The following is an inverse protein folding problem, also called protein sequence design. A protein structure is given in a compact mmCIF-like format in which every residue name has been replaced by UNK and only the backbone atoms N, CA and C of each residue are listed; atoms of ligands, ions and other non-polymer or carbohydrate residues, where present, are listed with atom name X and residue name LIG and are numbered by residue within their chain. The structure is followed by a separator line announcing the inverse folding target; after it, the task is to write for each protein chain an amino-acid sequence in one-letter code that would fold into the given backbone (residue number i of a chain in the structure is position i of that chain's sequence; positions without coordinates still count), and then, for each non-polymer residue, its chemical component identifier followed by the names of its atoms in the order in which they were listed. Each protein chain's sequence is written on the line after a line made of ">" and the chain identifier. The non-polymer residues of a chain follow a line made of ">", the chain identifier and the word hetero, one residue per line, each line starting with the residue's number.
data_IF_392887048244
#
_entry.id   IF_392887048244
#
_cell.length_a   1.000
_cell.length_b   1.000
_cell.length_c   1.000
_cell.angle_alpha   90.00
_cell.angle_beta   90.00
_cell.angle_gamma   90.00
#
_symmetry.space_group_name_H-M   'P 1'
#
loop_
_entity.id
_entity.type
_entity.pdbx_description
1 polymer ?
#
# COMPACT_ATOMS: atom_id res chain seq x y z
N UNK A 1 10.21 5.04 -22.93
CA UNK A 1 10.27 3.73 -22.22
C UNK A 1 11.06 3.51 -20.63
N UNK A 2 10.23 4.13 -19.61
CA UNK A 2 10.78 4.80 -18.13
C UNK A 2 11.02 4.08 -17.39
N UNK A 3 12.40 3.35 -17.44
CA UNK A 3 12.75 2.41 -16.41
C UNK A 3 12.72 3.16 -15.09
N UNK A 4 11.74 2.60 -14.48
CA UNK A 4 11.81 2.51 -13.11
C UNK A 4 13.28 2.01 -12.63
N UNK A 5 13.98 2.63 -12.01
CA UNK A 5 15.05 1.68 -11.09
C UNK A 5 14.48 1.11 -10.32
N UNK A 6 14.44 -0.37 -9.71
CA UNK A 6 14.47 -1.20 -9.04
C UNK A 6 15.76 -0.78 -7.63
N UNK A 7 15.01 -0.57 -6.47
CA UNK A 7 16.26 -0.48 -5.32
C UNK A 7 17.10 -1.63 -5.75
N UNK A 8 17.96 -1.91 -4.39
CA UNK A 8 19.21 -3.04 -4.67
C UNK A 8 18.15 -4.23 -4.10
N UNK A 9 16.77 -3.91 -3.43
CA UNK A 9 15.73 -4.59 -2.46
C UNK A 9 14.94 -5.31 -3.57
N UNK A 10 14.77 -4.89 -4.74
CA UNK A 10 13.85 -5.25 -5.81
C UNK A 10 12.30 -3.97 -5.38
N UNK A 11 12.82 -3.30 -4.81
CA UNK A 11 11.07 -2.57 -4.82
C UNK A 11 11.44 -1.03 -5.83
N UNK A 12 9.99 -0.27 -6.06
CA UNK A 12 9.78 0.57 -7.15
C UNK A 12 10.15 1.81 -6.25
N UNK A 13 10.22 3.08 -6.44
CA UNK A 13 10.49 3.98 -5.94
C UNK A 13 9.24 4.56 -5.11
N UNK A 14 8.72 5.04 -4.41
CA UNK A 14 7.52 5.15 -3.75
C UNK A 14 6.30 5.92 -4.50
N UNK A 15 4.74 5.44 -4.44
CA UNK A 15 4.17 6.41 -5.47
C UNK A 15 3.59 7.68 -5.31
N UNK A 16 3.73 7.81 -3.93
CA UNK A 16 3.75 8.88 -3.26
C UNK A 16 4.23 10.35 -3.97
N UNK A 17 5.54 9.99 -4.09
CA UNK A 17 6.60 10.93 -4.02
C UNK A 17 7.56 11.27 -5.12
N UNK A 18 7.88 9.78 -5.38
CA UNK A 18 9.07 9.25 -6.31
C UNK A 18 10.33 8.71 -5.27
N UNK A 19 10.25 9.11 -4.00
CA UNK A 19 11.42 8.89 -3.61
C UNK A 19 11.38 7.39 -2.47
N UNK A 20 12.86 7.12 -2.21
CA UNK A 20 13.25 5.60 -2.17
C UNK A 20 12.48 4.90 -1.22
N UNK A 21 12.19 3.89 -1.50
CA UNK A 21 11.28 2.45 -0.74
C UNK A 21 12.39 1.59 -0.23
N UNK A 22 12.03 1.23 1.28
CA UNK A 22 12.70 -0.14 2.40
C UNK A 22 12.22 -1.13 2.93
N UNK A 23 12.34 -2.19 2.36
CA UNK A 23 11.90 -3.20 3.18
C UNK A 23 12.46 -3.09 4.37
N UNK A 24 11.45 -3.04 6.01
CA UNK A 24 12.00 -2.94 7.28
C UNK A 24 12.05 -4.68 7.56
N UNK A 25 12.85 -5.77 7.62
CA UNK A 25 12.59 -6.71 8.69
C UNK A 25 13.45 -6.82 9.85
N UNK A 26 12.62 -6.75 11.09
CA UNK A 26 12.75 -6.34 11.90
C UNK A 26 12.83 -7.91 13.01
N UNK A 27 13.63 -8.42 14.06
CA UNK A 27 13.42 -9.71 14.17
C UNK A 27 12.52 -9.86 15.09
N UNK A 28 11.41 -8.68 15.20
CA UNK A 28 11.16 -8.46 16.99
C UNK A 28 9.67 -7.86 16.06
N UNK A 29 9.07 -7.27 14.90
CA UNK A 29 8.59 -6.61 14.64
C UNK A 29 8.11 -7.61 12.99
N UNK A 30 6.48 -7.30 12.88
CA UNK A 30 6.04 -8.04 11.48
C UNK A 30 7.20 -7.53 10.53
N UNK A 31 7.39 -7.35 9.54
CA UNK A 31 7.90 -7.15 8.15
C UNK A 31 7.10 -5.91 7.47
N UNK A 32 7.39 -5.29 6.82
CA UNK A 32 6.65 -4.10 6.11
C UNK A 32 7.59 -3.39 4.95
N UNK A 33 7.41 -2.63 4.24
CA UNK A 33 7.56 -1.56 3.28
C UNK A 33 7.05 -0.49 3.44
N UNK A 34 8.10 0.36 3.56
CA UNK A 34 8.28 1.93 3.67
C UNK A 34 8.73 2.67 2.60
N UNK A 35 8.44 3.74 2.27
CA UNK A 35 9.01 4.86 1.77
C UNK A 35 9.84 5.46 2.95
N UNK A 36 11.25 5.88 2.54
CA UNK A 36 11.92 7.22 3.17
C UNK A 36 11.69 8.27 3.09
N UNK A 37 10.65 8.79 2.41
CA UNK A 37 10.85 10.30 2.18
C UNK A 37 9.33 10.65 2.95
N UNK A 38 8.54 10.30 2.20
CA UNK A 38 7.28 10.30 2.50
C UNK A 38 6.47 10.05 4.07
N UNK A 39 7.01 8.69 4.12
CA UNK A 39 6.67 7.84 5.23
C UNK A 39 5.16 6.93 5.08
N UNK A 40 4.69 6.71 3.63
CA UNK A 40 3.93 5.98 3.05
C UNK A 40 4.36 4.41 3.50
N UNK A 41 3.48 3.18 3.96
CA UNK A 41 3.74 2.10 4.29
C UNK A 41 2.80 0.93 3.72
N UNK A 42 2.94 -0.34 3.52
CA UNK A 42 2.21 -1.38 3.13
C UNK A 42 1.44 -1.91 4.67
N UNK A 43 0.56 -2.41 4.58
CA UNK A 43 0.65 -3.23 5.69
C UNK A 43 1.91 -4.30 6.27
N UNK A 44 1.51 -4.68 7.49
CA UNK A 44 2.53 -6.06 8.14
C UNK A 44 2.52 -7.26 7.41
N UNK A 45 3.24 -8.05 7.66
CA UNK A 45 3.14 -9.55 7.26
C UNK A 45 4.17 -9.76 7.09
N UNK A 46 4.46 -11.61 7.68
CA UNK A 46 5.54 -12.12 7.67
C UNK A 46 6.54 -13.18 6.44
N UNK A 47 5.43 -12.52 4.67
CA UNK A 47 5.28 -12.70 3.96
C UNK A 47 5.61 -11.44 3.51
N UNK A 48 7.75 -11.36 2.96
CA UNK A 48 8.58 -9.80 2.71
C UNK A 48 7.99 -9.76 0.81
N UNK A 49 7.45 -11.34 0.44
CA UNK A 49 8.01 -11.22 -1.07
C UNK A 49 6.13 -10.69 -1.50
N UNK A 50 5.47 -10.94 -0.38
CA UNK A 50 4.19 -10.48 -1.02
C UNK A 50 3.96 -9.14 -0.32
N UNK A 51 4.46 -8.48 0.28
CA UNK A 51 4.76 -6.91 0.73
C UNK A 51 5.34 -6.48 -0.56
N UNK A 52 6.55 -6.99 -0.79
CA UNK A 52 7.11 -6.87 -2.53
C UNK A 52 6.32 -6.64 -3.65
N UNK A 53 5.57 -7.47 -3.51
CA UNK A 53 4.26 -7.83 -5.04
C UNK A 53 3.18 -6.40 -4.39
N UNK A 54 2.82 -6.39 -3.19
CA UNK A 54 2.02 -5.37 -3.12
C UNK A 54 2.31 -4.02 -3.19
N UNK A 55 3.84 -3.54 -2.48
CA UNK A 55 4.46 -2.27 -3.08
C UNK A 55 4.56 -2.14 -4.38
N UNK A 56 5.26 -3.19 -4.97
CA UNK A 56 5.11 -2.88 -6.36
C UNK A 56 4.18 -3.12 -7.42
N UNK A 57 3.20 -3.79 -7.48
CA UNK A 57 1.90 -3.90 -8.11
C UNK A 57 1.06 -2.84 -8.06
N UNK A 58 1.78 -1.66 -7.91
CA UNK A 58 1.61 -0.30 -8.40
C UNK A 58 0.99 -0.30 -9.82
N UNK A 59 -0.59 -0.77 -10.04
CA UNK A 59 -1.34 0.07 -11.10
C UNK A 59 -1.43 1.28 -10.73
N UNK A 60 -1.11 2.13 -12.19
CA UNK A 60 -1.74 3.99 -12.12
C UNK A 60 -3.11 3.24 -11.57
N UNK A 61 -3.51 2.82 -10.83
CA UNK A 61 -5.06 2.38 -10.69
C UNK A 61 -5.57 3.25 -9.12
N UNK A 62 -5.90 3.97 -8.96
CA UNK A 62 -7.15 4.42 -7.48
C UNK A 62 -7.89 3.28 -7.76
N UNK A 63 -8.03 3.67 -6.07
CA UNK A 63 -9.42 2.62 -5.25
C UNK A 63 -9.92 3.04 -4.50
N UNK A 64 -11.47 2.66 -4.12
CA UNK A 64 -11.98 3.54 -3.05
C UNK A 64 -12.89 2.58 -2.09
N UNK A 65 -12.77 2.75 -0.96
CA UNK A 65 -13.58 2.32 0.16
C UNK A 65 -14.91 1.69 -0.62
N UNK A 66 -15.50 1.15 -0.87
CA UNK A 66 -17.17 0.46 -0.53
C UNK A 66 -17.94 -0.39 0.79
N UNK A 67 -18.40 0.30 1.53
CA UNK A 67 -19.08 0.02 2.62
C UNK A 67 -19.85 -0.84 2.36
N UNK A 68 -19.50 -2.42 2.98
CA UNK A 68 -20.03 -3.81 2.81
C UNK A 68 -21.19 -3.77 3.49
N UNK A 69 -22.47 -4.07 3.43
CA UNK A 69 -23.46 -4.15 3.94
C UNK A 69 -23.35 -5.71 4.80
N UNK A 70 -23.20 -6.52 3.96
CA UNK A 70 -22.86 -8.18 4.54
C UNK A 70 -21.66 -8.53 5.79
N UNK A 71 -20.69 -7.81 5.80
CA UNK A 71 -20.09 -7.76 6.26
C UNK A 71 -19.56 -6.79 7.62
N UNK A 72 -20.35 -5.86 7.37
CA UNK A 72 -20.41 -4.63 8.21
C UNK A 72 -18.97 -3.65 8.52
N UNK A 73 -18.47 -3.98 6.98
CA UNK A 73 -16.97 -3.69 6.55
C UNK A 73 -16.51 -2.70 5.41
N UNK A 74 -15.67 -1.72 5.60
CA UNK A 74 -14.75 -0.80 4.22
C UNK A 74 -14.24 -2.13 3.61
N UNK A 75 -14.62 -2.55 2.58
CA UNK A 75 -13.76 -3.13 1.56
C UNK A 75 -12.81 -2.60 0.12
N UNK A 76 -11.98 -2.34 0.19
CA UNK A 76 -10.91 -2.04 -1.30
C UNK A 76 -11.91 -2.38 -2.53
N UNK A 77 -12.64 -1.10 -3.14
CA UNK A 77 -12.74 -1.90 -4.41
C UNK A 77 -12.25 -2.58 -5.81
N UNK A 78 -11.18 -2.71 -5.82
CA UNK A 78 -9.80 -3.35 -6.33
C UNK A 78 -10.07 -4.68 -6.14
N UNK A 79 -8.90 -5.03 -4.96
CA UNK A 79 -8.81 -5.92 -4.53
C UNK A 79 -9.64 -6.84 -3.13
N UNK A 80 -10.51 -6.17 -2.82
CA UNK A 80 -11.53 -6.79 -1.91
C UNK A 80 -10.67 -6.70 -0.43
N UNK A 81 -9.73 -5.92 -0.03
CA UNK A 81 -8.97 -5.82 1.33
C UNK A 81 -9.78 -5.62 2.41
N UNK A 82 -10.22 -5.65 3.43
CA UNK A 82 -10.72 -5.70 4.70
C UNK A 82 -10.21 -4.06 5.48
N UNK A 83 -10.33 -2.99 5.53
CA UNK A 83 -9.67 -1.54 6.21
C UNK A 83 -9.53 -2.21 7.74
N UNK A 84 -8.19 -2.01 8.16
CA UNK A 84 -8.16 -1.54 9.31
C UNK A 84 -8.57 -0.11 9.60
N UNK A 85 -9.88 -0.15 10.05
CA UNK A 85 -10.95 1.48 10.45
C UNK A 85 -10.02 2.10 11.34
N UNK A 86 -9.07 3.14 10.33
CA UNK A 86 -8.72 4.70 10.83
C UNK A 86 -8.23 5.62 10.06
N UNK A 87 -8.49 6.75 10.35
CA UNK A 87 -9.07 7.83 9.54
C UNK A 87 -8.25 8.49 8.43
N UNK A 88 -6.73 7.83 7.98
CA UNK A 88 -5.46 8.60 7.42
C UNK A 88 -4.80 7.53 6.77
N UNK A 89 -5.54 6.41 5.82
CA UNK A 89 -4.73 5.71 5.19
C UNK A 89 -5.06 5.65 3.49
N UNK A 90 -3.83 6.19 3.38
CA UNK A 90 -4.04 7.12 1.81
C UNK A 90 -4.14 6.24 0.47
N UNK A 91 -3.58 5.15 1.37
CA UNK A 91 -3.29 3.67 0.15
C UNK A 91 -3.48 2.36 0.60
N UNK A 92 -4.45 1.71 -0.02
CA UNK A 92 -4.44 0.41 0.34
C UNK A 92 -4.11 -0.73 1.02
N UNK A 93 -3.71 -1.43 2.00
CA UNK A 93 -2.38 -2.14 2.11
C UNK A 93 -2.33 -3.42 1.86
N UNK A 94 -3.50 -3.63 1.16
CA UNK A 94 -3.53 -5.03 0.52
C UNK A 94 -3.13 -5.26 -0.87
N UNK A 95 -3.49 -3.77 -1.83
CA UNK A 95 -3.39 -3.73 -3.15
C UNK A 95 -2.48 -2.76 -3.59
N UNK A 96 -1.96 -1.63 -2.24
CA UNK A 96 -0.98 -0.78 -2.99
C UNK A 96 -1.77 0.42 -4.11
N UNK A 97 -2.92 0.48 -4.09
CA UNK A 97 -3.86 1.10 -4.79
C UNK A 97 -3.88 2.64 -3.83
N UNK A 98 -3.67 3.91 -5.31
CA UNK A 98 -4.16 5.10 -4.09
C UNK A 98 -5.19 5.05 -3.64
N UNK A 99 -6.30 5.58 -2.54
CA UNK A 99 -7.24 5.58 -2.58
C UNK A 99 -7.87 6.97 -2.81
N UNK A 100 -8.81 6.88 -3.21
CA UNK A 100 -9.63 8.28 -3.67
C UNK A 100 -10.85 8.24 -2.82
N UNK A 101 -10.36 9.68 -2.10
CA UNK A 101 -11.09 10.31 -1.00
C UNK A 101 -12.61 10.90 -1.69
N UNK A 102 -13.90 10.55 -2.21
CA UNK A 102 -14.98 11.03 -2.24
C UNK A 102 -14.90 12.28 -1.34
N UNK A 103 -14.38 13.36 -1.49
CA UNK A 103 -14.64 14.28 -0.21
C UNK A 103 -15.86 15.03 -0.58
N UNK A 104 -16.67 14.68 -0.04
CA UNK A 104 -17.88 14.76 0.28
C UNK A 104 -17.90 16.46 0.94
N UNK A 105 -18.37 17.44 -0.07
CA UNK A 105 -18.38 19.10 0.40
C UNK A 105 -19.52 19.24 1.63
#
# INVERSE_FOLDING_TARGET
>A
MSYLAKTPEGLLPCPHCGGEAEARDGSSTTPYIRCKSCGCRTGSSHDIDRLKAAWNRRVESTCHYVYDKEICAWRCSECGGLEPVGDHVRYCPDCGARIEDEVGE
#
